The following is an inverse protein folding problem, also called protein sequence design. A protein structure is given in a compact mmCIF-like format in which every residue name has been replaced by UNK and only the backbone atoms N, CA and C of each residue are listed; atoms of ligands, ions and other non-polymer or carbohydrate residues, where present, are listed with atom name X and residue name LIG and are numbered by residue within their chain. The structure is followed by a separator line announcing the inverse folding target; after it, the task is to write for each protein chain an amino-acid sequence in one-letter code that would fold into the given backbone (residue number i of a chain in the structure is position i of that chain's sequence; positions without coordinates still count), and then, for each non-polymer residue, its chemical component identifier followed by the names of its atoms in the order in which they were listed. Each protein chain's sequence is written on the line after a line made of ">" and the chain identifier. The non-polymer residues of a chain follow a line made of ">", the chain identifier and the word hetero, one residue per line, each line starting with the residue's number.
data_IF_730661868145
#
_entry.id   IF_730661868145
#
_cell.length_a   1.000
_cell.length_b   1.000
_cell.length_c   1.000
_cell.angle_alpha   90.00
_cell.angle_beta   90.00
_cell.angle_gamma   90.00
#
_symmetry.space_group_name_H-M   'P 1'
#
loop_
_entity.id
_entity.type
_entity.pdbx_description
1 polymer ?
#
# COMPACT_ATOMS: atom_id res chain seq x y z
N UNK A 1 -16.73 -2.09 -9.94
CA UNK A 1 -16.32 -1.19 -11.44
C UNK A 1 -17.40 -0.05 -11.77
N UNK A 2 -18.60 -0.10 -11.50
CA UNK A 2 -19.55 0.76 -11.58
C UNK A 2 -19.48 2.08 -10.73
N UNK A 3 -19.42 1.57 -9.19
CA UNK A 3 -19.12 2.59 -8.51
C UNK A 3 -17.77 3.38 -8.55
N UNK A 4 -17.28 2.97 -9.53
CA UNK A 4 -15.54 3.28 -9.11
C UNK A 4 -16.03 4.76 -10.50
N UNK A 5 -16.47 3.99 -12.14
CA UNK A 5 -16.70 4.87 -13.07
C UNK A 5 -17.62 6.18 -12.16
N UNK A 6 -19.09 5.52 -11.54
CA UNK A 6 -19.44 6.94 -11.01
C UNK A 6 -18.73 7.80 -9.89
N UNK A 7 -17.74 7.34 -9.30
CA UNK A 7 -16.91 8.45 -8.59
C UNK A 7 -16.34 9.17 -9.39
N UNK A 8 -15.61 8.53 -10.13
CA UNK A 8 -14.92 9.12 -11.51
C UNK A 8 -15.85 10.38 -12.20
N UNK A 9 -16.29 9.98 -12.53
CA UNK A 9 -17.87 10.81 -13.29
C UNK A 9 -18.12 12.39 -12.48
N UNK A 10 -18.24 11.70 -10.87
CA UNK A 10 -18.69 13.40 -9.72
C UNK A 10 -17.11 14.22 -9.73
N UNK A 11 -16.28 13.43 -10.30
CA UNK A 11 -14.79 14.17 -10.28
C UNK A 11 -13.94 13.92 -9.25
N UNK A 12 -14.29 12.82 -8.69
CA UNK A 12 -13.13 12.40 -7.77
C UNK A 12 -12.04 11.42 -8.43
N UNK A 13 -10.88 11.29 -8.04
CA UNK A 13 -9.81 10.99 -8.43
C UNK A 13 -9.33 9.38 -8.01
N UNK A 14 -9.93 8.95 -7.45
CA UNK A 14 -9.78 7.76 -6.81
C UNK A 14 -10.93 7.34 -5.40
N UNK A 15 -10.28 5.94 -4.74
CA UNK A 15 -11.23 5.48 -3.78
C UNK A 15 -10.31 5.08 -2.60
N UNK A 16 -10.73 4.99 -1.52
CA UNK A 16 -9.83 4.30 0.05
C UNK A 16 -10.28 2.83 -0.73
N UNK A 17 -9.46 2.10 -0.62
CA UNK A 17 -10.05 0.11 -0.45
C UNK A 17 -9.34 -0.45 0.85
N UNK A 18 -10.65 -1.57 1.34
CA UNK A 18 -9.59 -2.19 2.27
C UNK A 18 -8.74 -3.63 1.58
N UNK A 19 -7.80 -3.67 2.31
CA UNK A 19 -6.94 -5.49 2.11
C UNK A 19 -7.88 -6.48 1.96
N UNK A 20 -9.08 -6.49 2.05
CA UNK A 20 -10.11 -8.05 2.44
C UNK A 20 -11.20 -7.57 1.90
N UNK A 21 -11.40 -8.08 0.60
CA UNK A 21 -12.87 -7.14 0.01
C UNK A 21 -13.69 -8.14 0.48
N UNK A 22 -14.94 -7.49 0.67
CA UNK A 22 -16.16 -8.91 0.82
C UNK A 22 -16.74 -8.89 0.07
N UNK A 23 -17.11 -10.36 -0.16
CA UNK A 23 -17.88 -11.32 -1.44
C UNK A 23 -17.28 -11.66 -2.81
N UNK A 24 -16.12 -11.98 -2.22
CA UNK A 24 -14.62 -12.23 -2.83
C UNK A 24 -14.22 -13.35 -2.04
N UNK A 25 -13.07 -13.97 -2.27
CA UNK A 25 -12.27 -14.60 -1.49
C UNK A 25 -11.67 -13.95 -0.31
N UNK A 26 -11.67 -12.86 -0.24
CA UNK A 26 -11.17 -11.65 0.74
C UNK A 26 -9.48 -11.33 0.35
N UNK A 27 -9.80 -11.84 -1.13
CA UNK A 27 -8.02 -11.11 -1.50
C UNK A 27 -8.23 -10.09 -2.29
N UNK A 28 -7.50 -9.14 -2.74
CA UNK A 28 -7.69 -8.07 -3.81
C UNK A 28 -7.34 -8.60 -4.81
N UNK A 29 -6.35 -9.71 -5.38
CA UNK A 29 -6.19 -10.87 -6.65
C UNK A 29 -6.90 -11.39 -7.37
N UNK A 30 -8.46 -11.40 -6.33
CA UNK A 30 -9.36 -12.15 -6.42
C UNK A 30 -9.73 -11.77 -8.23
N UNK A 31 -10.06 -12.99 -8.99
CA UNK A 31 -10.58 -12.72 -10.29
C UNK A 31 -11.66 -12.52 -11.07
N UNK A 32 -12.78 -12.55 -9.86
CA UNK A 32 -13.71 -12.11 -9.55
C UNK A 32 -13.89 -9.99 -9.57
N UNK A 33 -12.67 -9.81 -9.10
CA UNK A 33 -12.35 -8.33 -9.39
C UNK A 33 -12.01 -7.85 -10.22
N UNK A 34 -11.39 -8.46 -11.01
CA UNK A 34 -11.04 -8.32 -12.50
C UNK A 34 -11.51 -6.83 -13.17
N UNK A 35 -12.92 -6.96 -13.30
CA UNK A 35 -13.99 -5.57 -13.75
C UNK A 35 -13.05 -4.19 -13.08
N UNK A 36 -13.00 -4.46 -11.81
CA UNK A 36 -12.49 -3.73 -10.50
C UNK A 36 -11.42 -2.62 -11.01
N UNK A 37 -10.31 -3.77 -11.24
CA UNK A 37 -8.87 -3.30 -11.67
C UNK A 37 -8.83 -2.81 -13.20
N UNK A 38 -9.60 -3.45 -14.11
CA UNK A 38 -9.77 -3.03 -15.28
C UNK A 38 -10.50 -1.26 -15.40
N UNK A 39 -11.01 -1.05 -14.50
CA UNK A 39 -11.82 0.15 -14.38
C UNK A 39 -11.44 1.44 -13.54
N UNK A 40 -10.38 1.10 -13.03
CA UNK A 40 -9.47 1.82 -11.63
C UNK A 40 -8.35 1.90 -13.52
N UNK A 41 -7.64 1.15 -13.69
CA UNK A 41 -6.96 1.14 -14.84
C UNK A 41 -7.34 2.30 -15.83
N UNK A 42 -8.33 1.80 -16.37
CA UNK A 42 -9.12 2.95 -17.11
C UNK A 42 -8.92 4.73 -17.20
N UNK A 43 -9.46 4.84 -16.11
CA UNK A 43 -10.07 6.08 -14.75
C UNK A 43 -8.78 6.44 -14.56
N UNK A 44 -7.80 5.90 -14.88
CA UNK A 44 -6.35 6.38 -14.06
C UNK A 44 -6.88 6.72 -12.61
N UNK A 45 -7.09 5.61 -11.78
CA UNK A 45 -7.58 6.01 -10.11
C UNK A 45 -6.45 5.84 -9.36
N UNK A 46 -6.51 6.55 -8.42
CA UNK A 46 -5.80 6.24 -7.14
C UNK A 46 -6.65 5.69 -6.34
N UNK A 47 -5.75 4.70 -6.26
CA UNK A 47 -6.62 3.83 -5.07
C UNK A 47 -5.52 3.57 -3.76
N UNK A 48 -5.84 4.16 -2.58
CA UNK A 48 -5.52 3.92 -1.27
C UNK A 48 -5.22 2.40 -0.82
N UNK A 49 -5.03 1.57 -0.60
CA UNK A 49 -5.22 0.41 0.52
C UNK A 49 -4.85 0.67 1.89
N UNK A 50 -5.98 0.75 2.55
CA UNK A 50 -5.96 0.40 3.86
C UNK A 50 -6.40 -0.51 4.60
N UNK A 51 -5.80 -0.59 5.34
CA UNK A 51 -6.17 -1.98 6.33
C UNK A 51 -7.63 -1.95 6.87
N UNK A 52 -7.95 -3.64 7.28
CA UNK A 52 -8.98 -3.60 7.80
C UNK A 52 -9.04 -3.21 9.05
N UNK A 53 -10.14 -3.31 10.29
CA UNK A 53 -10.61 -3.22 11.42
C UNK A 53 -9.90 -4.01 12.29
N UNK A 54 -9.64 -5.38 11.70
CA UNK A 54 -9.54 -6.70 12.18
C UNK A 54 -8.77 -7.27 11.19
N UNK A 55 -7.35 -7.69 11.68
CA UNK A 55 -6.67 -8.65 10.55
C UNK A 55 -7.13 -9.89 10.43
N UNK A 56 -7.84 -10.45 11.66
CA UNK A 56 -8.05 -11.87 11.62
C UNK A 56 -7.86 -12.84 12.15
N UNK A 57 -6.42 -12.21 13.24
CA UNK A 57 -5.67 -13.10 13.46
C UNK A 57 -5.54 -13.29 15.36
N UNK A 58 -6.08 -14.26 15.90
CA UNK A 58 -6.33 -14.20 17.29
C UNK A 58 -4.61 -13.71 18.08
N UNK A 59 -3.80 -14.11 17.52
CA UNK A 59 -2.84 -13.54 18.13
C UNK A 59 -1.93 -12.02 18.23
N UNK A 60 -3.02 -11.40 17.77
CA UNK A 60 -2.96 -10.04 18.18
C UNK A 60 -3.93 -9.08 18.70
N UNK A 61 -4.94 -10.03 19.36
CA UNK A 61 -6.27 -9.52 19.57
C UNK A 61 -5.81 -8.95 21.31
N UNK A 62 -4.51 -8.79 22.04
CA UNK A 62 -4.20 -8.45 23.08
C UNK A 62 -2.82 -7.11 23.13
N UNK A 63 -2.75 -6.66 23.70
CA UNK A 63 -1.67 -5.54 23.82
C UNK A 63 -1.56 -4.42 22.89
N UNK A 64 -2.71 -4.22 21.93
CA UNK A 64 -3.28 -3.01 21.38
C UNK A 64 -2.75 -4.23 19.74
N UNK A 65 -2.19 -5.08 19.40
CA UNK A 65 -1.32 -5.60 18.47
C UNK A 65 -1.78 -5.93 17.32
N UNK A 66 -3.38 -5.86 17.05
CA UNK A 66 -3.79 -5.51 16.08
C UNK A 66 -3.75 -4.47 15.24
N UNK A 67 -3.77 -3.22 16.00
CA UNK A 67 -3.59 -1.60 15.29
C UNK A 67 -1.97 -2.08 14.88
N UNK A 68 -1.15 -1.88 15.94
CA UNK A 68 0.28 -2.02 16.00
C UNK A 68 1.07 -2.64 14.93
N UNK A 69 0.56 -3.77 15.06
CA UNK A 69 1.48 -4.89 13.83
C UNK A 69 0.01 -6.04 12.87
N UNK A 70 -1.15 -6.16 13.18
CA UNK A 70 -1.89 -6.84 12.45
C UNK A 70 -2.07 -6.30 11.52
N UNK A 71 -2.67 -4.97 11.41
CA UNK A 71 -2.94 -4.18 10.02
C UNK A 71 -1.71 -3.89 9.35
N UNK A 72 -0.48 -4.04 9.79
CA UNK A 72 0.56 -4.08 9.00
C UNK A 72 0.88 -5.44 8.51
N UNK A 73 0.56 -6.41 8.63
CA UNK A 73 0.83 -7.40 8.46
C UNK A 73 -0.24 -7.77 7.43
N UNK A 74 -1.32 -7.65 7.75
CA UNK A 74 -2.60 -7.92 6.27
C UNK A 74 -2.26 -6.92 5.75
N UNK A 75 -2.07 -5.56 5.49
CA UNK A 75 -1.39 -4.79 4.45
C UNK A 75 -0.35 -5.26 3.92
N UNK A 76 0.82 -5.56 4.03
CA UNK A 76 1.86 -6.45 3.38
C UNK A 76 1.41 -8.04 2.71
N UNK A 77 0.59 -8.47 3.35
CA UNK A 77 0.07 -9.79 2.34
C UNK A 77 -0.78 -9.12 1.25
N UNK A 78 -2.06 -8.28 1.61
CA UNK A 78 -2.38 -7.81 0.42
C UNK A 78 -1.56 -7.18 -0.52
N UNK A 79 -0.85 -6.30 -0.83
CA UNK A 79 0.00 -5.86 -1.05
C UNK A 79 1.06 -6.70 -2.38
N UNK A 80 1.65 -8.22 -1.13
CA UNK A 80 2.27 -8.83 -2.07
C UNK A 80 1.89 -9.61 -3.06
N UNK A 81 0.50 -9.59 -2.19
CA UNK A 81 -0.33 -10.90 -3.43
C UNK A 81 -0.64 -9.63 -4.99
N UNK A 82 -0.86 -8.33 -4.85
CA UNK A 82 -1.26 -7.76 -6.20
C UNK A 82 0.56 -7.93 -6.50
N UNK A 83 1.42 -7.89 -5.88
CA UNK A 83 2.59 -8.09 -6.51
C UNK A 83 3.08 -9.16 -7.38
N UNK A 84 2.79 -9.79 -7.01
CA UNK A 84 3.14 -11.80 -6.95
C UNK A 84 2.31 -12.01 -8.36
N UNK A 85 1.10 -11.80 -8.30
CA UNK A 85 0.12 -11.70 -9.06
C UNK A 85 -0.06 -11.14 -10.63
N UNK A 86 0.92 -9.58 -10.65
CA UNK A 86 1.20 -9.16 -11.66
C UNK A 86 -0.27 -8.06 -11.37
N UNK A 87 -0.77 -7.71 -11.01
CA UNK A 87 -1.74 -6.75 -10.62
C UNK A 87 -1.07 -5.37 -10.78
N UNK A 88 0.33 -5.24 -9.92
CA UNK A 88 0.77 -3.36 -9.92
C UNK A 88 1.28 -3.30 -11.71
N UNK A 89 2.21 -4.73 -12.25
CA UNK A 89 2.87 -4.26 -13.36
C UNK A 89 1.31 -4.12 -14.67
N UNK A 90 0.27 -5.06 -14.61
CA UNK A 90 -1.28 -4.83 -15.52
C UNK A 90 -1.55 -4.06 -15.42
N UNK A 91 -2.20 -3.29 -14.76
CA UNK A 91 -2.98 -1.99 -14.60
C UNK A 91 -2.39 -0.56 -13.87
N UNK A 92 -1.42 -0.55 -14.86
CA UNK A 92 -0.93 1.07 -14.20
C UNK A 92 -1.26 1.97 -14.17
N UNK A 93 -2.39 1.70 -14.76
CA UNK A 93 -3.49 3.17 -14.49
C UNK A 93 -3.98 3.25 -13.36
N UNK A 94 -3.98 2.34 -12.80
CA UNK A 94 -4.28 1.86 -11.12
C UNK A 94 -3.37 2.46 -10.31
N UNK A 95 -3.00 3.74 -9.62
CA UNK A 95 -2.28 3.91 -9.13
C UNK A 95 -2.53 3.64 -7.51
N UNK A 96 -1.74 2.69 -7.37
CA UNK A 96 -1.84 2.61 -6.18
C UNK A 96 -0.79 3.23 -4.62
N UNK A 97 -1.86 3.18 -3.73
CA UNK A 97 -1.20 3.96 -2.11
C UNK A 97 -0.69 3.10 -1.67
N UNK A 98 -0.16 2.68 -0.62
CA UNK A 98 0.08 1.66 0.24
C UNK A 98 0.28 2.42 2.17
N UNK A 99 -0.93 2.47 2.52
CA UNK A 99 -0.78 2.69 3.85
C UNK A 99 0.09 2.37 4.99
N UNK A 100 0.29 3.19 6.17
CA UNK A 100 1.71 2.66 6.99
C UNK A 100 2.87 2.53 6.57
N UNK A 101 3.41 3.58 5.76
CA UNK A 101 4.48 3.49 5.13
C UNK A 101 4.76 2.08 4.02
N UNK A 102 4.00 1.63 3.49
CA UNK A 102 4.02 0.50 2.67
C UNK A 102 4.18 -0.61 3.56
N UNK A 103 3.88 -0.66 4.88
CA UNK A 103 3.41 -2.06 5.33
C UNK A 103 4.83 -2.78 5.84
N UNK A 104 6.07 -2.12 5.49
CA UNK A 104 7.07 -3.04 5.49
C UNK A 104 7.56 -3.78 4.44
N UNK A 105 7.31 -3.11 3.47
CA UNK A 105 7.36 -4.18 1.99
C UNK A 105 8.68 -3.88 1.18
N UNK A 106 9.68 -2.65 1.61
CA UNK A 106 10.61 -1.68 1.13
C UNK A 106 12.01 -3.09 2.03
N UNK A 107 11.38 -3.50 3.39
CA UNK A 107 12.07 -4.23 4.49
C UNK A 107 12.38 -5.73 4.01
N UNK A 108 10.73 -6.30 3.35
CA UNK A 108 10.65 -7.67 3.32
C UNK A 108 11.04 -7.75 1.50
N UNK A 109 11.81 -6.80 0.95
CA UNK A 109 11.87 -7.17 -0.68
C UNK A 109 12.95 -8.12 -0.76
N UNK A 110 14.36 -8.15 -0.47
CA UNK A 110 15.26 -8.93 -0.74
C UNK A 110 14.82 -10.74 -0.64
N UNK A 111 13.73 -10.95 0.50
CA UNK A 111 13.41 -11.92 0.67
C UNK A 111 12.11 -11.98 -0.52
N UNK A 112 11.47 -11.71 -0.91
CA UNK A 112 10.28 -11.73 -1.76
C UNK A 112 11.38 -11.73 -3.30
N UNK A 113 11.93 -11.26 -3.28
CA UNK A 113 12.92 -11.26 -5.23
C UNK A 113 13.51 -12.86 -5.31
N UNK A 114 14.13 -13.26 -3.74
CA UNK A 114 14.80 -14.61 -3.67
C UNK A 114 13.99 -15.14 -3.70
N UNK A 115 12.46 -15.57 -3.58
CA UNK A 115 11.22 -16.37 -3.51
C UNK A 115 10.62 -16.16 -5.62
N UNK A 116 11.08 -14.95 -6.01
CA UNK A 116 10.70 -14.70 -6.96
C UNK A 116 11.47 -15.69 -8.14
N UNK A 117 12.62 -15.43 -7.28
CA UNK A 117 14.15 -16.21 -8.65
C UNK A 117 13.81 -17.49 -8.42
N UNK A 118 12.85 -18.10 -7.42
CA UNK A 118 12.58 -19.79 -7.36
C UNK A 118 11.36 -20.23 -8.05
N UNK A 119 10.69 -19.45 -8.23
CA UNK A 119 9.41 -19.67 -9.16
C UNK A 119 9.22 -18.51 -10.06
N UNK A 120 10.37 -17.67 -11.23
CA UNK A 120 9.90 -16.89 -12.22
C UNK A 120 9.02 -17.22 -13.04
N UNK A 121 8.45 -18.54 -13.46
CA UNK A 121 7.66 -18.92 -14.52
C UNK A 121 5.91 -18.71 -13.63
N UNK A 122 5.87 -18.44 -12.33
CA UNK A 122 4.60 -18.37 -11.54
C UNK A 122 4.59 -16.75 -10.99
N UNK A 123 5.58 -16.13 -11.07
CA UNK A 123 5.44 -14.88 -10.33
C UNK A 123 5.56 -14.16 -11.28
N UNK A 124 5.04 -12.37 -10.67
CA UNK A 124 5.90 -10.81 -11.47
C UNK A 124 6.91 -10.76 -10.48
N UNK A 125 7.90 -10.05 -11.05
CA UNK A 125 9.17 -9.35 -10.69
C UNK A 125 8.61 -8.35 -9.64
N UNK A 126 9.14 -8.49 -8.22
CA UNK A 126 8.79 -7.51 -7.18
C UNK A 126 9.44 -6.62 -7.29
N UNK A 127 11.05 -6.52 -7.93
CA UNK A 127 11.65 -5.28 -7.70
C UNK A 127 10.89 -4.10 -8.57
N UNK A 128 10.60 -4.70 -9.76
CA UNK A 128 10.05 -3.77 -10.97
C UNK A 128 8.59 -3.33 -10.14
N UNK A 129 7.96 -3.96 -9.25
CA UNK A 129 6.74 -3.42 -9.12
C UNK A 129 6.86 -2.31 -7.77
N UNK A 130 8.23 -2.41 -6.89
CA UNK A 130 8.19 -1.30 -6.00
C UNK A 130 8.22 0.36 -6.39
N UNK A 131 8.96 0.12 -7.69
CA UNK A 131 8.87 1.74 -8.46
C UNK A 131 7.56 2.38 -8.83
N UNK A 132 6.90 1.25 -9.21
CA UNK A 132 5.27 1.65 -9.81
C UNK A 132 4.67 2.10 -8.54
N UNK A 133 4.71 1.48 -7.20
CA UNK A 133 3.92 1.67 -6.23
C UNK A 133 3.83 3.25 -5.89
N UNK A 134 3.30 3.84 -4.87
CA UNK A 134 3.22 4.96 -3.99
C UNK A 134 2.99 4.47 -2.78
N UNK A 135 3.64 5.07 -1.78
CA UNK A 135 3.49 5.17 -0.08
C UNK A 135 3.15 6.46 0.84
N UNK A 136 2.29 6.60 1.86
CA UNK A 136 2.07 7.22 3.04
C UNK A 136 3.47 7.62 3.92
N UNK A 137 3.88 8.79 4.24
CA UNK A 137 4.87 9.05 5.53
C UNK A 137 4.33 8.66 6.88
N UNK A 138 3.18 7.94 7.14
CA UNK A 138 2.98 7.65 8.36
C UNK A 138 3.89 6.19 9.31
N UNK A 139 4.42 6.37 9.34
CA UNK A 139 6.26 5.54 10.32
C UNK A 139 6.39 6.30 11.69
N UNK A 140 6.17 7.07 11.71
CA UNK A 140 6.29 7.69 13.37
C UNK A 140 8.06 7.90 13.86
N UNK A 141 8.93 7.58 12.66
CA UNK A 141 10.35 7.24 13.17
C UNK A 141 10.77 8.04 12.07
N UNK A 142 11.69 9.15 12.07
CA UNK A 142 12.70 9.59 10.49
C UNK A 142 13.51 8.73 10.19
N UNK A 143 14.32 7.76 11.04
CA UNK A 143 15.48 6.78 10.21
C UNK A 143 14.33 5.84 9.41
N UNK A 144 13.00 5.64 9.92
CA UNK A 144 12.21 4.43 8.61
C UNK A 144 11.53 5.26 7.93
N UNK A 145 11.28 6.56 8.08
CA UNK A 145 11.05 7.04 6.36
C UNK A 145 12.08 7.83 5.89
N UNK A 146 13.34 7.85 6.25
CA UNK A 146 14.42 7.77 5.52
C UNK A 146 15.07 6.54 4.41
N UNK A 147 14.56 5.24 5.23
CA UNK A 147 14.89 4.05 4.52
C UNK A 147 13.65 3.87 3.59
N UNK A 148 12.41 4.36 3.66
CA UNK A 148 11.40 4.14 2.71
C UNK A 148 12.27 4.76 1.47
N UNK A 149 12.66 6.15 1.84
CA UNK A 149 12.58 7.50 0.81
C UNK A 149 13.70 6.65 0.08
N UNK A 150 14.75 6.10 0.47
CA UNK A 150 16.39 5.85 0.13
C UNK A 150 15.70 4.52 -0.74
N UNK A 151 14.62 3.44 -0.72
CA UNK A 151 14.21 2.53 -1.56
C UNK A 151 13.15 2.80 -2.40
N UNK A 152 12.77 3.84 -2.39
CA UNK A 152 11.78 3.57 -3.59
C UNK A 152 11.50 5.31 -4.17
N UNK A 153 12.31 6.20 -3.27
CA UNK A 153 12.67 7.87 -4.56
C UNK A 153 11.01 8.86 -3.45
N UNK A 154 11.90 9.85 -3.39
CA UNK A 154 10.72 10.70 -2.44
C UNK A 154 9.32 11.17 -3.07
N UNK A 155 9.66 11.15 -4.91
CA UNK A 155 8.55 11.51 -5.36
C UNK A 155 7.20 10.17 -5.43
N UNK A 156 7.80 9.19 -4.85
CA UNK A 156 6.50 8.15 -4.47
C UNK A 156 6.50 8.35 -2.85
N UNK A 157 6.59 9.01 -2.12
CA UNK A 157 6.02 9.39 -0.79
C UNK A 157 5.35 10.64 -0.59
N UNK A 158 4.06 9.88 0.07
CA UNK A 158 3.06 11.31 0.41
C UNK A 158 2.70 11.34 1.65
N UNK A 159 2.45 12.94 1.96
CA UNK A 159 2.19 13.12 3.30
C UNK A 159 1.12 12.28 3.69
N UNK A 160 1.08 11.38 4.64
CA UNK A 160 -0.14 10.75 5.70
C UNK A 160 0.12 11.00 7.02
N UNK A 161 -1.42 10.88 8.28
CA UNK A 161 -1.07 11.46 9.30
C UNK A 161 -1.88 10.31 9.78
N UNK A 162 -2.66 9.63 9.84
CA UNK A 162 -3.94 8.78 10.54
C UNK A 162 -5.03 9.57 10.97
N UNK A 163 -4.82 11.04 10.81
CA UNK A 163 -5.84 11.56 12.22
C UNK A 163 -7.46 11.43 11.36
N UNK A 164 -8.38 11.20 12.17
CA UNK A 164 -7.99 11.69 13.80
C UNK A 164 -7.97 10.41 14.72
N UNK A 165 -7.55 9.53 14.01
CA UNK A 165 -7.33 7.60 15.26
C UNK A 165 -6.12 8.66 16.16
N UNK A 166 -6.14 7.90 17.10
CA UNK A 166 -5.00 7.94 18.14
C UNK A 166 -3.86 7.30 17.92
N UNK A 167 -3.44 6.94 17.18
CA UNK A 167 -2.11 6.05 16.41
C UNK A 167 -2.07 7.14 15.75
N UNK A 168 -2.88 7.94 15.03
CA UNK A 168 -2.17 8.86 14.29
C UNK A 168 -1.40 9.86 14.25
N UNK A 169 -0.56 10.57 13.90
CA UNK A 169 0.92 11.18 13.58
C UNK A 169 -0.18 13.34 14.00
N UNK A 170 0.03 13.91 14.86
CA UNK A 170 -1.07 14.70 15.65
C UNK A 170 0.25 16.01 14.44
N UNK A 171 1.53 15.76 14.47
CA UNK A 171 2.39 16.68 14.13
C UNK A 171 3.07 16.04 12.76
N UNK A 172 2.71 15.23 11.75
CA UNK A 172 2.95 14.83 10.43
C UNK A 172 4.14 15.58 9.42
N UNK A 173 4.25 16.54 9.70
CA UNK A 173 5.14 17.24 9.12
C UNK A 173 6.41 17.23 9.78
N UNK A 174 7.15 16.93 11.32
CA UNK A 174 7.82 17.16 12.32
C UNK A 174 8.99 15.55 11.82
N UNK A 175 8.36 14.87 11.47
CA UNK A 175 8.63 13.79 11.09
C UNK A 175 9.91 14.06 9.95
N UNK A 176 9.99 15.19 9.25
CA UNK A 176 10.68 15.78 7.67
C UNK A 176 11.88 16.24 8.52
N UNK A 177 11.59 16.94 9.62
CA UNK A 177 13.26 17.80 10.25
C UNK A 177 14.57 17.07 10.79
N UNK A 178 14.09 15.30 10.41
CA UNK A 178 15.26 14.21 10.97
C UNK A 178 15.57 13.96 9.71
N UNK A 179 15.36 14.40 8.46
CA UNK A 179 15.21 13.23 7.41
C UNK A 179 16.55 14.41 6.28
N UNK A 180 17.43 13.49 5.24
CA UNK A 180 18.42 13.64 5.00
C UNK A 180 18.19 14.16 3.25
N UNK A 181 17.20 14.79 3.40
CA UNK A 181 16.73 15.25 2.24
C UNK A 181 17.10 16.82 1.36
N UNK A 182 16.83 16.77 0.50
CA UNK A 182 16.97 18.23 0.08
C UNK A 182 15.93 18.91 -0.32
N UNK A 183 15.66 20.74 -0.13
CA UNK A 183 14.29 21.26 0.14
C UNK A 183 13.48 20.72 -1.32
N UNK A 184 14.02 20.74 -2.18
CA UNK A 184 12.80 20.23 -3.48
C UNK A 184 12.84 18.64 -3.26
N UNK A 185 13.04 17.84 -2.43
CA UNK A 185 12.18 16.63 -2.03
C UNK A 185 11.80 16.30 -1.05
N UNK A 186 12.04 17.18 -0.15
CA UNK A 186 10.51 17.78 1.16
C UNK A 186 9.06 18.34 0.18
#
# INVERSE_FOLDING_TARGET
>A
ARVLDDVHQAGFKGAMIGTQPQGSSGVLDDPALTPFWQAADRNQSVLFIHPVFDSGDARVDDYGMNNAIGRITDTLIAISRLIYSGHVERYQGARIVIGIGGAGLPYVLGRMQRNYNLHKDSLADPQRALSLLYYDSLLHDPATLQFLIDSVGSDRVMLGSDMPFPIGDPAPLDIFDGLQISASQK
#
